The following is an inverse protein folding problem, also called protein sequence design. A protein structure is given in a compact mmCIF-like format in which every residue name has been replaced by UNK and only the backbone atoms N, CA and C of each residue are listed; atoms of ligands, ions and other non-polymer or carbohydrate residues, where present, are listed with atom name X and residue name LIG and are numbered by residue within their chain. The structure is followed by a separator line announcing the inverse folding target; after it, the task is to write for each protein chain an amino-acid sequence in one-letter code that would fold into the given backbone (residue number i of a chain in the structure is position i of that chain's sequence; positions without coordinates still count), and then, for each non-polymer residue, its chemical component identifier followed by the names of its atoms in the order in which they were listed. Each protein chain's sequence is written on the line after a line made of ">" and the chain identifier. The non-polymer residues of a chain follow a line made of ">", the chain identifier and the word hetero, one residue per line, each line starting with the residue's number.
data_IF_371875259518
#
_entry.id   IF_371875259518
#
_cell.length_a   1.000
_cell.length_b   1.000
_cell.length_c   1.000
_cell.angle_alpha   90.00
_cell.angle_beta   90.00
_cell.angle_gamma   90.00
#
_symmetry.space_group_name_H-M   'P 1'
#
loop_
_entity.id
_entity.type
_entity.pdbx_description
1 polymer ?
#
# COMPACT_ATOMS: atom_id res chain seq x y z
N UNK A 1 -42.57 2.64 -11.60
CA UNK A 1 -43.27 3.49 -12.39
C UNK A 1 -41.93 3.49 -13.06
N UNK A 2 -41.85 3.27 -14.34
CA UNK A 2 -41.01 3.47 -15.42
C UNK A 2 -41.09 4.78 -16.17
N UNK A 3 -40.34 5.16 -17.10
CA UNK A 3 -40.72 6.65 -18.10
C UNK A 3 -40.37 7.84 -17.68
N UNK A 4 -39.57 8.74 -18.19
CA UNK A 4 -38.48 8.29 -19.84
C UNK A 4 -38.15 9.70 -20.23
N UNK A 5 -36.76 9.60 -21.11
CA UNK A 5 -36.72 10.19 -22.22
C UNK A 5 -35.86 9.87 -23.51
N UNK A 6 -36.01 9.55 -24.61
CA UNK A 6 -35.61 8.77 -25.60
C UNK A 6 -34.32 9.84 -26.20
N UNK A 7 -33.31 8.90 -26.29
CA UNK A 7 -32.51 9.12 -27.72
C UNK A 7 -32.41 9.92 -28.79
N UNK A 8 -30.94 10.13 -28.46
CA UNK A 8 -30.89 10.90 -30.17
C UNK A 8 -29.04 10.86 -30.33
N UNK A 9 -29.04 9.26 -31.55
CA UNK A 9 -27.59 9.12 -32.09
C UNK A 9 -27.18 10.33 -33.04
N UNK A 10 -25.66 10.01 -32.74
CA UNK A 10 -25.24 11.22 -33.56
C UNK A 10 -23.62 10.59 -33.73
N UNK A 11 -23.18 10.50 -34.84
CA UNK A 11 -21.96 9.48 -35.32
C UNK A 11 -20.77 10.90 -35.07
N UNK A 12 -19.85 9.67 -34.67
CA UNK A 12 -18.29 10.25 -35.59
C UNK A 12 -17.74 11.22 -34.92
N UNK A 13 -17.04 11.29 -33.66
CA UNK A 13 -15.56 12.14 -33.70
C UNK A 13 -14.91 10.96 -32.86
N UNK A 14 -13.68 10.86 -33.08
CA UNK A 14 -12.44 9.95 -32.82
C UNK A 14 -11.75 9.96 -31.20
N UNK A 15 -11.98 8.53 -30.66
CA UNK A 15 -11.51 8.82 -29.13
C UNK A 15 -10.02 9.41 -29.04
N UNK A 16 -9.48 10.01 -28.60
CA UNK A 16 -8.12 10.36 -28.67
C UNK A 16 -7.49 8.67 -27.87
N UNK A 17 -6.35 8.55 -28.43
CA UNK A 17 -5.55 7.31 -28.05
C UNK A 17 -4.78 8.08 -27.03
N UNK A 18 -5.10 7.89 -25.63
CA UNK A 18 -4.60 8.18 -24.58
C UNK A 18 -3.31 7.33 -24.25
N UNK A 19 -1.97 7.69 -24.85
CA UNK A 19 -0.78 7.09 -24.54
C UNK A 19 -0.47 6.74 -23.48
N UNK A 20 -0.25 5.90 -22.45
CA UNK A 20 0.48 6.19 -21.01
C UNK A 20 1.99 6.47 -21.10
N UNK A 21 2.49 7.59 -20.31
CA UNK A 21 3.80 7.88 -20.40
C UNK A 21 4.26 6.32 -20.07
N UNK A 22 5.19 5.26 -20.41
CA UNK A 22 6.16 4.49 -20.17
C UNK A 22 7.17 5.21 -19.35
N UNK A 23 6.79 5.15 -18.44
CA UNK A 23 8.44 5.26 -17.58
C UNK A 23 9.99 4.63 -17.67
N UNK A 24 10.34 5.00 -18.74
CA UNK A 24 11.85 4.42 -19.48
C UNK A 24 12.83 5.56 -19.98
N UNK A 25 12.81 6.48 -18.75
CA UNK A 25 14.12 7.64 -19.27
C UNK A 25 15.21 6.82 -18.65
N UNK A 26 16.08 6.70 -19.53
CA UNK A 26 17.43 6.53 -19.69
C UNK A 26 18.44 7.32 -18.46
N UNK A 27 18.83 7.30 -17.81
CA UNK A 27 19.42 8.01 -17.14
C UNK A 27 20.60 9.26 -17.87
N UNK A 28 20.78 10.58 -17.08
CA UNK A 28 21.17 11.08 -17.73
C UNK A 28 23.34 10.66 -17.61
N UNK A 29 23.95 10.57 -18.78
CA UNK A 29 25.06 10.17 -18.24
C UNK A 29 26.27 10.74 -16.84
N UNK A 30 26.28 10.00 -15.93
CA UNK A 30 27.64 10.48 -15.42
C UNK A 30 28.70 11.73 -15.27
N UNK A 31 28.60 12.98 -15.09
CA UNK A 31 29.34 13.77 -15.27
C UNK A 31 30.88 13.68 -15.11
N UNK A 32 31.82 13.94 -15.71
CA UNK A 32 33.21 13.44 -15.92
C UNK A 32 34.01 13.56 -14.40
N UNK A 33 34.56 12.56 -14.30
CA UNK A 33 35.45 12.98 -12.58
C UNK A 33 36.26 13.52 -12.62
N UNK A 34 36.36 14.05 -12.02
CA UNK A 34 37.64 15.19 -11.77
C UNK A 34 38.41 14.65 -11.53
N UNK A 35 39.58 15.05 -12.20
CA UNK A 35 41.41 14.26 -12.20
C UNK A 35 41.37 14.79 -10.30
N UNK A 36 41.52 13.35 -9.33
CA UNK A 36 41.83 13.07 -8.30
C UNK A 36 42.44 11.75 -8.23
N UNK A 37 43.44 11.73 -8.17
CA UNK A 37 43.93 10.08 -7.63
C UNK A 37 44.20 10.26 -5.98
N UNK A 38 43.74 9.44 -5.16
CA UNK A 38 44.48 8.56 -4.73
C UNK A 38 45.33 7.87 -5.16
N UNK A 39 46.61 7.67 -4.26
CA UNK A 39 47.43 6.51 -4.39
C UNK A 39 46.98 5.08 -3.91
N UNK A 40 47.00 3.98 -4.29
CA UNK A 40 47.13 2.44 -3.43
C UNK A 40 46.19 2.01 -3.62
N UNK A 41 46.56 0.63 -4.40
CA UNK A 41 46.08 -0.70 -4.80
C UNK A 41 46.17 -0.89 -6.35
N UNK A 42 47.37 -1.81 -5.72
CA UNK A 42 48.35 -2.43 -7.45
C UNK A 42 47.99 -3.89 -7.19
N UNK A 43 47.35 -4.64 -8.20
CA UNK A 43 47.26 -6.11 -8.50
C UNK A 43 46.17 -6.32 -7.78
N UNK A 44 45.08 -6.91 -9.11
CA UNK A 44 45.52 -8.16 -9.04
C UNK A 44 45.13 -7.98 -11.12
N UNK A 45 46.00 -7.59 -11.88
CA UNK A 45 45.99 -7.87 -13.41
C UNK A 45 47.04 -9.04 -13.70
N UNK A 46 46.93 -10.23 -13.94
CA UNK A 46 47.05 -11.26 -14.76
C UNK A 46 46.49 -12.93 -14.74
N UNK A 47 44.96 -12.91 -15.28
CA UNK A 47 44.47 -13.75 -16.15
C UNK A 47 43.54 -13.47 -16.75
N UNK A 48 43.46 -12.96 -18.12
CA UNK A 48 42.91 -13.37 -19.10
C UNK A 48 42.98 -12.42 -20.51
N UNK A 49 44.19 -12.82 -20.87
CA UNK A 49 44.61 -12.71 -22.53
C UNK A 49 44.88 -13.92 -23.35
N UNK A 50 44.07 -14.45 -23.38
CA UNK A 50 44.09 -15.58 -24.63
C UNK A 50 42.12 -15.80 -24.62
N UNK A 51 41.84 -14.62 -26.08
CA UNK A 51 41.09 -15.43 -26.76
C UNK A 51 40.04 -14.25 -27.52
N UNK A 52 41.16 -13.49 -28.59
CA UNK A 52 40.79 -13.00 -29.28
C UNK A 52 39.05 -12.79 -30.28
N UNK A 53 38.80 -12.04 -30.70
CA UNK A 53 37.84 -11.64 -32.05
C UNK A 53 36.53 -12.63 -31.81
N UNK A 54 35.67 -12.58 -31.82
CA UNK A 54 34.83 -12.16 -33.83
C UNK A 54 33.57 -10.86 -32.40
N UNK A 55 33.50 -10.12 -33.07
CA UNK A 55 32.10 -9.35 -33.22
C UNK A 55 32.65 -7.53 -33.80
N UNK A 56 32.38 -7.09 -34.58
CA UNK A 56 32.18 -5.68 -35.02
C UNK A 56 31.52 -4.66 -34.54
N UNK A 57 32.00 -3.78 -34.61
CA UNK A 57 31.44 -2.39 -33.76
C UNK A 57 30.19 -2.13 -34.04
N UNK A 58 28.87 -1.98 -33.69
CA UNK A 58 27.68 -1.53 -34.40
C UNK A 58 27.56 -0.12 -33.50
N UNK A 59 27.78 0.94 -34.26
CA UNK A 59 27.28 2.50 -34.04
C UNK A 59 25.84 2.52 -33.67
N UNK A 60 25.56 2.63 -32.20
CA UNK A 60 24.16 2.89 -32.06
C UNK A 60 23.67 3.91 -32.83
N UNK A 61 22.49 3.89 -34.18
CA UNK A 61 21.74 5.12 -34.67
C UNK A 61 21.28 4.11 -35.82
N UNK A 62 20.31 3.21 -35.70
CA UNK A 62 19.24 2.82 -36.55
C UNK A 62 18.57 1.58 -35.54
N UNK A 63 17.51 2.50 -35.49
CA UNK A 63 16.18 2.02 -35.47
C UNK A 63 15.51 2.16 -36.59
N UNK A 64 15.04 0.45 -36.97
CA UNK A 64 14.97 0.27 -38.21
C UNK A 64 12.96 0.59 -37.96
N UNK A 65 12.40 1.58 -38.32
CA UNK A 65 11.26 1.91 -38.78
C UNK A 65 10.31 0.67 -38.00
N UNK A 66 9.49 0.69 -37.34
CA UNK A 66 8.22 -0.25 -36.77
C UNK A 66 7.76 -1.10 -37.97
N UNK A 67 8.16 -2.23 -37.89
CA UNK A 67 7.73 -3.38 -38.95
C UNK A 67 6.14 -3.28 -38.44
N UNK A 68 5.38 -2.47 -39.54
CA UNK A 68 4.08 -2.98 -39.53
C UNK A 68 3.40 -4.35 -39.96
N UNK A 69 3.41 -5.34 -38.47
CA UNK A 69 3.15 -6.43 -38.73
C UNK A 69 1.39 -6.20 -39.50
N UNK A 70 1.88 -7.01 -40.15
CA UNK A 70 0.21 -7.23 -40.93
C UNK A 70 -1.00 -7.83 -39.82
N UNK A 71 -1.91 -7.46 -39.81
CA UNK A 71 -2.41 -8.92 -38.68
C UNK A 71 -3.21 -9.92 -39.51
N UNK A 72 -2.40 -11.02 -38.76
CA UNK A 72 -3.19 -12.53 -39.40
C UNK A 72 -4.22 -12.47 -39.63
N UNK A 73 -5.02 -12.91 -40.92
CA UNK A 73 -6.72 -13.15 -41.32
C UNK A 73 -6.54 -14.02 -40.14
N UNK A 74 -7.85 -13.25 -39.85
CA UNK A 74 -9.15 -13.88 -37.92
C UNK A 74 -8.79 -15.53 -38.07
N UNK A 75 -8.43 -16.07 -36.90
CA UNK A 75 -8.84 -17.61 -36.66
C UNK A 75 -7.29 -18.22 -36.71
N UNK A 76 -6.46 -17.85 -36.85
CA UNK A 76 -5.20 -18.39 -36.94
C UNK A 76 -4.27 -18.16 -35.67
N UNK A 77 -4.28 -17.25 -34.94
CA UNK A 77 -3.80 -17.05 -33.87
C UNK A 77 -4.40 -17.03 -32.56
N UNK A 78 -4.96 -17.49 -32.40
CA UNK A 78 -5.78 -17.61 -31.05
C UNK A 78 -5.16 -18.83 -30.18
N UNK A 79 -4.36 -17.92 -29.22
CA UNK A 79 -3.54 -18.76 -28.21
C UNK A 79 -2.39 -18.72 -28.54
N UNK A 80 -1.42 -18.65 -29.87
CA UNK A 80 -0.22 -18.14 -29.61
C UNK A 80 0.24 -17.01 -28.94
N UNK A 81 -0.64 -16.09 -28.43
CA UNK A 81 0.10 -14.89 -27.76
C UNK A 81 0.04 -15.13 -26.35
N UNK A 82 0.67 -14.80 -25.51
CA UNK A 82 0.97 -14.74 -23.98
C UNK A 82 -0.15 -14.41 -23.55
N UNK A 83 -0.54 -13.37 -24.02
CA UNK A 83 -2.34 -12.55 -23.70
C UNK A 83 -3.00 -13.49 -23.93
N UNK A 84 -3.72 -13.98 -25.00
CA UNK A 84 -4.71 -14.51 -25.42
C UNK A 84 -5.24 -15.94 -24.25
N UNK A 85 -3.87 -16.68 -23.57
CA UNK A 85 -4.13 -17.54 -22.96
C UNK A 85 -4.20 -17.71 -21.35
N UNK A 86 -3.53 -16.21 -21.13
CA UNK A 86 -3.17 -15.75 -19.95
C UNK A 86 -4.60 -15.64 -19.45
N UNK A 87 -5.09 -14.69 -20.39
CA UNK A 87 -6.83 -13.93 -19.88
C UNK A 87 -7.40 -14.76 -19.82
N UNK A 88 -7.54 -16.22 -20.62
CA UNK A 88 -8.69 -17.53 -20.37
C UNK A 88 -7.72 -17.81 -19.03
N UNK A 89 -6.71 -17.88 -18.55
CA UNK A 89 -6.35 -18.35 -17.10
C UNK A 89 -7.09 -17.93 -15.93
N UNK A 90 -6.91 -16.37 -16.15
CA UNK A 90 -7.57 -15.73 -15.21
C UNK A 90 -9.30 -15.38 -15.26
N UNK A 91 -9.71 -15.65 -16.44
CA UNK A 91 -11.44 -15.62 -16.45
C UNK A 91 -11.77 -17.24 -15.79
N UNK A 92 -11.07 -18.57 -16.35
CA UNK A 92 -11.25 -19.60 -14.99
C UNK A 92 -11.10 -19.84 -14.23
N UNK A 93 -10.12 -18.82 -13.29
CA UNK A 93 -9.79 -18.79 -11.90
C UNK A 93 -11.01 -18.78 -11.06
N UNK A 94 -11.61 -19.70 -10.23
CA UNK A 94 -12.17 -19.63 -8.82
C UNK A 94 -12.10 -19.21 -7.56
N UNK A 95 -12.13 -18.19 -6.86
CA UNK A 95 -11.21 -17.99 -5.51
C UNK A 95 -11.76 -19.63 -4.99
N UNK A 96 -10.86 -20.42 -3.96
CA UNK A 96 -11.16 -21.38 -3.44
C UNK A 96 -11.81 -20.66 -1.85
N UNK A 97 -11.41 -19.65 -1.38
CA UNK A 97 -12.28 -19.02 -0.11
C UNK A 97 -12.57 -17.32 -0.59
N UNK A 98 -13.11 -17.61 -1.90
CA UNK A 98 -14.32 -16.34 -2.04
C UNK A 98 -15.16 -16.08 -0.63
N UNK A 99 -15.76 -15.10 -0.80
CA UNK A 99 -17.23 -14.83 0.13
C UNK A 99 -17.68 -15.41 -0.76
N UNK A 100 -18.55 -16.65 0.78
CA UNK A 100 -19.35 -17.68 0.55
C UNK A 100 -20.93 -17.27 0.26
N UNK A 101 -21.66 -17.56 -0.03
CA UNK A 101 -23.16 -16.98 0.73
C UNK A 101 -23.51 -17.34 1.60
N UNK A 102 -23.44 -16.04 2.76
CA UNK A 102 -23.71 -16.42 4.32
C UNK A 102 -24.50 -16.08 4.84
N UNK A 103 -25.78 -16.12 3.68
CA UNK A 103 -26.88 -15.89 4.00
C UNK A 103 -27.99 -17.20 4.16
N UNK A 104 -27.38 -18.16 3.14
CA UNK A 104 -28.11 -19.53 2.95
C UNK A 104 -27.24 -20.65 3.72
N UNK A 105 -28.46 -21.66 3.85
CA UNK A 105 -27.56 -22.90 4.26
C UNK A 105 -27.71 -23.18 5.94
N UNK A 106 -28.26 -22.87 6.54
CA UNK A 106 -28.93 -23.07 7.91
C UNK A 106 -28.17 -23.03 9.34
N UNK A 107 -27.13 -22.33 8.78
CA UNK A 107 -25.56 -22.31 9.76
C UNK A 107 -26.16 -20.71 10.24
N UNK A 108 -25.96 -20.15 11.65
CA UNK A 108 -25.87 -18.55 12.05
C UNK A 108 -25.16 -17.75 10.95
N UNK A 109 -25.62 -16.85 10.18
CA UNK A 109 -24.80 -15.39 9.44
C UNK A 109 -23.33 -15.44 10.06
N UNK A 110 -23.17 -14.95 10.99
CA UNK A 110 -21.85 -14.96 11.69
C UNK A 110 -21.19 -15.83 12.35
N UNK A 111 -21.81 -16.71 12.43
CA UNK A 111 -20.69 -18.05 12.54
C UNK A 111 -20.19 -18.72 11.19
N UNK A 112 -20.86 -18.77 10.20
CA UNK A 112 -19.95 -18.83 8.67
C UNK A 112 -19.13 -17.70 8.68
N UNK A 113 -19.16 -16.44 9.20
CA UNK A 113 -18.12 -15.68 8.51
C UNK A 113 -17.24 -15.82 9.05
N UNK A 114 -17.28 -16.20 10.49
CA UNK A 114 -15.72 -16.43 11.52
C UNK A 114 -14.97 -17.47 11.53
N UNK A 115 -15.79 -18.92 10.85
CA UNK A 115 -15.06 -19.88 10.41
C UNK A 115 -14.16 -19.39 8.56
N UNK A 116 -15.22 -18.55 7.97
CA UNK A 116 -14.55 -18.66 6.86
C UNK A 116 -13.24 -17.58 6.86
N UNK A 117 -13.64 -16.88 7.84
CA UNK A 117 -12.08 -15.28 7.87
C UNK A 117 -11.40 -16.01 8.90
N UNK A 118 -11.42 -17.68 9.62
CA UNK A 118 -10.00 -17.91 10.05
C UNK A 118 -9.50 -18.73 9.07
N UNK A 119 -10.60 -19.47 7.59
CA UNK A 119 -9.83 -20.26 7.15
C UNK A 119 -9.24 -19.57 5.77
N UNK A 120 -9.57 -18.26 5.70
CA UNK A 120 -9.05 -17.12 4.66
C UNK A 120 -7.64 -16.72 5.54
N UNK A 121 -7.61 -16.28 6.70
CA UNK A 121 -6.04 -15.86 7.65
C UNK A 121 -5.30 -17.00 7.46
N UNK A 122 -5.49 -18.05 7.57
CA UNK A 122 -4.81 -19.51 7.56
C UNK A 122 -4.10 -19.44 6.43
N UNK A 123 -4.98 -19.43 5.02
CA UNK A 123 -4.70 -19.09 3.51
C UNK A 123 -3.65 -17.93 3.34
N UNK A 124 -4.18 -17.20 3.47
CA UNK A 124 -3.33 -15.81 3.07
C UNK A 124 -2.32 -15.79 3.82
N UNK A 125 -1.62 -16.27 5.27
CA UNK A 125 0.16 -16.55 5.74
C UNK A 125 0.96 -17.00 4.66
N UNK A 126 0.37 -18.16 3.96
CA UNK A 126 0.75 -18.57 2.80
C UNK A 126 1.38 -17.41 1.13
N UNK A 127 0.39 -17.18 1.38
CA UNK A 127 0.16 -16.46 0.33
C UNK A 127 1.73 -15.19 0.81
N UNK A 128 1.58 -14.68 1.86
CA UNK A 128 2.15 -13.39 1.89
C UNK A 128 3.89 -13.81 2.53
N UNK A 129 4.27 -15.64 2.24
CA UNK A 129 5.13 -16.04 2.75
C UNK A 129 5.69 -15.60 4.13
N UNK A 130 4.53 -15.78 5.26
CA UNK A 130 4.69 -16.03 6.33
C UNK A 130 4.21 -16.80 6.93
N UNK A 131 5.36 -17.39 8.05
CA UNK A 131 5.01 -18.43 9.04
C UNK A 131 3.90 -17.56 10.04
N UNK A 132 2.76 -18.13 9.83
CA UNK A 132 2.04 -17.72 11.48
C UNK A 132 2.56 -18.30 12.74
N UNK A 133 2.89 -18.84 13.07
CA UNK A 133 3.33 -19.26 14.19
C UNK A 133 4.94 -18.24 14.48
N UNK A 134 5.13 -17.83 13.82
CA UNK A 134 6.66 -16.88 13.44
C UNK A 134 6.00 -15.34 14.25
N UNK A 135 4.91 -15.36 13.65
CA UNK A 135 4.19 -13.84 14.06
C UNK A 135 4.09 -13.23 15.62
N UNK A 136 5.30 -12.54 15.77
CA UNK A 136 5.00 -11.71 17.48
C UNK A 136 4.18 -10.88 17.60
N UNK A 137 3.55 -10.77 18.48
CA UNK A 137 2.76 -9.38 19.11
C UNK A 137 3.45 -8.40 19.87
N UNK A 138 4.41 -9.24 20.33
CA UNK A 138 5.33 -8.34 21.73
C UNK A 138 6.23 -7.64 21.24
N UNK A 139 6.14 -6.52 22.19
CA UNK A 139 6.93 -4.76 21.65
C UNK A 139 8.52 -5.16 21.66
N UNK A 140 9.12 -4.70 20.45
CA UNK A 140 10.28 -5.26 20.08
C UNK A 140 10.86 -3.57 20.83
N UNK A 141 12.49 -4.35 20.93
CA UNK A 141 13.17 -3.29 21.64
C UNK A 141 13.19 -1.85 20.07
N UNK A 142 13.02 -0.93 21.35
CA UNK A 142 13.13 0.33 20.62
C UNK A 142 13.68 1.28 21.62
N UNK A 143 14.23 2.65 20.34
CA UNK A 143 14.62 3.77 21.46
C UNK A 143 14.64 4.87 20.98
N UNK A 144 14.54 5.90 21.43
CA UNK A 144 14.21 7.91 20.69
C UNK A 144 15.64 8.10 20.94
N UNK A 145 15.70 8.24 19.18
CA UNK A 145 16.74 8.72 18.52
C UNK A 145 17.15 10.54 18.75
N UNK A 146 15.53 11.18 18.72
CA UNK A 146 15.51 12.23 18.39
C UNK A 146 14.26 12.80 18.84
N UNK A 147 14.24 13.88 19.55
CA UNK A 147 12.93 14.89 20.09
C UNK A 147 13.06 16.17 20.01
N UNK A 148 11.38 16.54 19.23
CA UNK A 148 11.84 18.41 18.26
C UNK A 148 10.43 18.30 18.82
N UNK A 149 10.20 19.79 19.71
CA UNK A 149 9.25 20.39 19.35
C UNK A 149 8.49 20.82 18.15
N UNK A 150 7.29 20.58 18.32
CA UNK A 150 6.26 20.73 17.04
C UNK A 150 4.78 21.57 17.00
N UNK A 151 4.32 21.97 16.53
CA UNK A 151 2.83 23.14 16.30
C UNK A 151 2.20 22.38 16.46
N UNK A 152 1.87 22.07 18.13
CA UNK A 152 0.21 21.62 18.80
C UNK A 152 1.15 19.90 19.13
N UNK A 153 2.48 19.28 18.99
CA UNK A 153 2.55 18.00 19.38
C UNK A 153 4.06 18.30 19.44
N UNK A 154 4.74 17.17 20.17
CA UNK A 154 6.26 16.58 20.13
C UNK A 154 6.22 15.56 19.07
N UNK A 155 7.53 15.72 18.50
CA UNK A 155 7.69 14.58 17.65
C UNK A 155 8.83 13.81 18.48
N UNK A 156 8.94 12.56 17.80
CA UNK A 156 9.81 11.72 18.32
C UNK A 156 10.21 11.10 17.66
N UNK A 157 11.71 10.49 17.36
CA UNK A 157 11.77 9.97 16.27
C UNK A 157 12.72 8.66 16.79
N UNK A 158 12.15 6.90 16.52
CA UNK A 158 12.40 5.86 17.23
C UNK A 158 12.82 5.16 16.17
N UNK A 159 14.24 4.07 16.72
CA UNK A 159 14.26 3.03 16.21
C UNK A 159 14.43 2.26 16.78
N UNK A 160 14.08 0.81 15.60
CA UNK A 160 13.54 -0.50 16.70
C UNK A 160 13.91 -1.53 15.57
N UNK A 161 13.89 -2.84 16.41
CA UNK A 161 14.33 -4.21 15.83
C UNK A 161 12.70 -4.51 14.69
N UNK A 162 13.33 -4.42 13.35
CA UNK A 162 12.68 -4.65 11.77
C UNK A 162 12.62 -5.99 11.70
N UNK A 163 11.76 -6.33 10.51
CA UNK A 163 11.92 -7.43 10.00
C UNK A 163 13.13 -8.32 9.78
N UNK A 164 13.23 -9.71 9.47
CA UNK A 164 14.79 -10.06 9.21
C UNK A 164 15.87 -9.06 9.52
N UNK A 165 16.03 -9.40 11.18
CA UNK A 165 17.35 -8.99 11.77
C UNK A 165 17.12 -6.95 11.12
N UNK A 166 16.65 -6.48 10.42
CA UNK A 166 16.21 -5.07 9.79
C UNK A 166 16.41 -4.37 10.96
N UNK A 167 16.77 -2.92 10.80
CA UNK A 167 16.24 -1.85 11.50
C UNK A 167 14.90 -1.00 11.46
N UNK A 168 13.99 -0.96 11.46
CA UNK A 168 12.76 0.08 11.75
C UNK A 168 12.76 1.53 12.25
N UNK A 169 12.61 2.25 11.48
CA UNK A 169 12.13 3.74 11.75
C UNK A 169 11.04 4.34 11.83
N UNK A 170 10.60 5.12 12.82
CA UNK A 170 9.19 5.88 12.71
C UNK A 170 9.26 7.11 13.66
N UNK A 171 8.47 7.64 13.50
CA UNK A 171 7.93 9.23 14.10
C UNK A 171 6.99 8.70 15.21
N UNK A 172 7.08 9.18 16.48
CA UNK A 172 6.02 9.38 17.21
C UNK A 172 5.43 10.77 17.74
N UNK A 173 4.58 10.99 17.39
CA UNK A 173 3.64 12.46 17.72
C UNK A 173 2.76 12.15 18.69
N UNK A 174 3.74 12.82 19.61
CA UNK A 174 2.59 13.13 21.35
C UNK A 174 1.55 14.55 21.59
N UNK A 175 0.72 14.53 21.13
CA UNK A 175 0.12 15.66 21.61
C UNK A 175 0.25 16.72 22.35
N UNK A 176 0.72 18.01 22.19
CA UNK A 176 0.70 19.09 22.69
C UNK A 176 0.56 19.26 24.25
N UNK A 177 -0.78 18.83 24.67
CA UNK A 177 -1.79 19.10 25.39
C UNK A 177 -1.42 17.94 26.52
N UNK A 178 -1.03 16.92 26.36
CA UNK A 178 -0.30 15.68 27.71
C UNK A 178 -0.14 16.06 28.27
N UNK A 179 0.84 17.75 28.41
CA UNK A 179 1.38 18.02 29.51
C UNK A 179 0.36 18.55 30.52
N UNK A 180 -0.85 18.94 30.29
CA UNK A 180 -1.52 19.25 31.35
C UNK A 180 -3.25 18.72 31.73
N UNK A 181 -3.51 17.73 30.66
CA UNK A 181 -4.91 17.08 31.09
C UNK A 181 -4.84 15.62 31.27
N UNK A 182 -4.02 14.79 31.50
CA UNK A 182 -4.32 13.51 32.11
C UNK A 182 -4.68 13.38 33.36
N UNK A 183 -5.65 13.73 33.48
CA UNK A 183 -6.13 13.69 35.27
C UNK A 183 -6.06 12.12 35.62
N UNK A 184 -5.55 12.10 36.93
CA UNK A 184 -5.23 10.66 37.39
C UNK A 184 -6.80 10.31 37.02
N UNK A 185 -6.23 9.00 37.14
CA UNK A 185 -7.20 7.87 36.78
C UNK A 185 -7.99 8.18 35.09
N UNK A 186 -7.29 8.75 33.87
CA UNK A 186 -7.91 8.42 32.94
C UNK A 186 -7.26 7.53 32.47
N UNK A 187 -7.84 6.59 31.38
CA UNK A 187 -7.70 5.69 30.72
C UNK A 187 -7.16 6.39 29.69
N UNK A 188 -5.81 5.99 28.74
CA UNK A 188 -4.95 6.74 28.15
C UNK A 188 -5.62 7.50 26.83
N UNK A 189 -4.90 8.19 26.28
CA UNK A 189 -5.12 8.66 24.74
C UNK A 189 -4.96 7.33 24.24
N UNK A 190 -6.07 7.53 23.04
CA UNK A 190 -6.33 6.65 21.54
C UNK A 190 -4.96 6.81 20.61
N UNK A 191 -4.51 5.98 20.46
CA UNK A 191 -3.29 5.64 19.56
C UNK A 191 -3.83 5.49 17.94
N UNK A 192 -2.73 6.23 17.11
CA UNK A 192 -3.25 5.77 15.60
C UNK A 192 -2.19 5.58 14.92
N UNK A 193 -1.79 4.19 14.28
CA UNK A 193 -0.67 4.15 13.15
C UNK A 193 -1.43 4.57 11.69
N UNK A 194 -0.26 5.70 11.81
CA UNK A 194 -0.85 6.86 10.19
C UNK A 194 0.56 6.18 9.38
N UNK A 195 0.46 5.59 8.19
CA UNK A 195 1.00 4.67 7.09
C UNK A 195 1.09 5.42 5.70
N UNK A 196 2.28 5.76 4.99
CA UNK A 196 2.16 6.30 4.46
C UNK A 196 1.91 5.89 3.33
N UNK A 197 1.81 6.53 1.72
CA UNK A 197 1.75 6.33 0.41
C UNK A 197 3.41 5.96 -0.39
N UNK A 198 3.03 5.54 -1.43
CA UNK A 198 4.47 5.34 -2.50
C UNK A 198 4.98 6.73 -2.58
N UNK A 199 4.58 8.13 -2.62
CA UNK A 199 4.91 9.35 -2.38
C UNK A 199 6.95 9.70 -2.78
N UNK A 200 6.90 9.15 -4.13
CA UNK A 200 8.57 9.31 -4.52
C UNK A 200 9.59 8.50 -3.63
N UNK A 201 9.08 7.33 -3.09
CA UNK A 201 10.18 6.41 -2.02
C UNK A 201 9.86 7.19 -0.83
N UNK A 202 9.33 8.49 -0.28
CA UNK A 202 9.43 9.16 0.92
C UNK A 202 9.13 8.21 1.73
N UNK A 203 9.24 8.52 3.30
CA UNK A 203 8.43 7.78 3.89
C UNK A 203 7.25 8.74 5.06
N UNK A 204 8.13 8.61 6.82
CA UNK A 204 6.88 9.00 7.57
C UNK A 204 7.26 10.10 7.81
N UNK A 205 7.59 11.33 6.75
CA UNK A 205 7.97 12.51 6.66
C UNK A 205 6.24 13.17 5.98
N UNK A 206 5.68 11.94 4.77
CA UNK A 206 4.92 12.82 4.14
C UNK A 206 3.44 12.61 5.21
N UNK A 207 3.65 11.87 6.20
CA UNK A 207 2.29 12.01 7.20
C UNK A 207 2.44 12.62 8.19
N UNK A 208 3.39 13.03 8.87
CA UNK A 208 4.03 14.21 9.61
C UNK A 208 4.10 15.56 9.32
N UNK A 209 4.58 15.88 7.88
CA UNK A 209 4.64 16.99 7.42
C UNK A 209 6.24 17.61 8.06
N UNK A 210 7.04 16.72 8.94
CA UNK A 210 8.08 17.27 9.56
C UNK A 210 9.34 16.42 9.27
N UNK A 211 10.28 16.56 9.46
CA UNK A 211 11.43 15.69 8.97
C UNK A 211 12.62 16.04 7.57
N UNK A 212 11.92 17.11 6.66
CA UNK A 212 12.26 17.07 5.35
C UNK A 212 14.20 16.84 5.06
N UNK A 213 15.09 16.52 6.05
CA UNK A 213 16.34 16.49 5.80
C UNK A 213 17.12 15.23 6.41
N UNK A 214 15.28 14.33 6.43
CA UNK A 214 15.86 12.68 6.62
C UNK A 214 15.82 12.57 5.00
N UNK A 215 16.79 11.53 4.15
CA UNK A 215 16.81 10.78 3.36
C UNK A 215 16.92 11.55 2.12
N UNK A 216 17.47 13.31 2.01
CA UNK A 216 17.46 13.55 0.89
C UNK A 216 16.68 14.34 0.35
N UNK A 217 15.35 14.05 0.75
CA UNK A 217 14.01 15.30 0.18
C UNK A 217 14.53 16.60 0.59
N UNK A 218 14.15 17.56 -0.16
CA UNK A 218 14.08 18.71 0.22
C UNK A 218 12.70 18.95 0.71
N UNK A 219 12.34 19.90 1.36
CA UNK A 219 11.60 21.03 2.06
C UNK A 219 10.27 21.51 1.25
N UNK A 220 11.16 21.59 -0.48
CA UNK A 220 10.10 22.12 -1.34
C UNK A 220 9.47 20.67 -1.77
N UNK A 221 10.30 19.52 -2.33
CA UNK A 221 9.61 18.15 -2.53
C UNK A 221 8.28 17.75 -1.65
N UNK A 222 8.88 17.65 -0.56
CA UNK A 222 8.10 17.14 0.66
C UNK A 222 6.79 18.04 0.57
N UNK A 223 6.45 19.43 0.35
CA UNK A 223 6.06 20.61 0.63
C UNK A 223 4.81 20.11 -0.83
N UNK A 224 5.39 20.07 -1.95
CA UNK A 224 4.66 19.91 -2.95
C UNK A 224 3.22 18.81 -2.88
N UNK A 225 4.40 16.91 -2.86
CA UNK A 225 3.56 16.10 -2.61
C UNK A 225 2.93 15.91 -1.35
N UNK A 226 2.59 16.79 -0.23
CA UNK A 226 1.78 16.82 1.04
C UNK A 226 0.60 17.47 0.30
N UNK A 227 0.94 18.45 -0.40
CA UNK A 227 0.10 19.83 -1.31
C UNK A 227 -0.35 19.00 -1.99
N UNK A 228 -0.02 18.27 -2.89
CA UNK A 228 -0.34 16.88 -4.06
C UNK A 228 -1.66 16.09 -3.59
N UNK A 229 -1.25 15.60 -2.18
CA UNK A 229 -1.77 14.41 -2.18
C UNK A 229 -2.61 14.08 -0.29
N UNK A 230 -2.52 15.74 0.11
CA UNK A 230 -2.93 15.81 1.31
C UNK A 230 -2.64 15.01 2.39
N UNK A 231 -1.25 14.60 2.07
CA UNK A 231 -0.94 13.25 2.83
C UNK A 231 -0.80 13.62 4.70
N UNK A 232 -0.16 14.81 5.17
CA UNK A 232 -0.20 14.84 6.50
C UNK A 232 -1.58 14.61 7.28
N UNK A 233 -2.00 13.83 7.39
CA UNK A 233 -2.80 13.36 7.85
C UNK A 233 -2.75 12.57 9.23
N UNK A 234 -1.84 12.40 9.55
CA UNK A 234 -0.85 12.27 10.71
C UNK A 234 -0.63 13.18 11.68
N UNK A 235 0.18 14.20 11.69
CA UNK A 235 -0.20 15.69 12.20
C UNK A 235 -1.05 15.92 12.56
N UNK A 236 -1.86 15.79 11.52
CA UNK A 236 -3.47 15.93 11.50
C UNK A 236 -4.33 15.44 12.80
N UNK A 237 -4.31 14.61 12.81
CA UNK A 237 -4.70 13.21 14.11
C UNK A 237 -4.32 13.68 15.59
N UNK A 238 -2.64 14.48 15.15
CA UNK A 238 -2.41 14.42 16.54
C UNK A 238 -2.84 16.14 17.50
N UNK A 239 -2.89 16.97 15.85
CA UNK A 239 -3.42 18.14 16.30
C UNK A 239 -4.29 18.11 17.42
N UNK A 240 -5.10 16.19 17.18
CA UNK A 240 -6.67 16.16 17.70
C UNK A 240 -6.51 15.70 19.10
N UNK A 241 -5.48 15.02 19.52
CA UNK A 241 -5.18 14.75 20.69
C UNK A 241 -4.84 13.19 20.66
N UNK A 242 -4.70 12.65 19.53
CA UNK A 242 -4.31 11.45 19.37
C UNK A 242 -3.02 11.17 19.32
N UNK A 243 -2.22 9.59 19.93
CA UNK A 243 -0.95 9.37 19.59
C UNK A 243 -0.72 8.79 18.55
N UNK A 244 -0.14 9.33 17.79
CA UNK A 244 0.26 9.43 16.03
C UNK A 244 1.43 8.40 16.21
N UNK A 245 2.10 7.20 15.58
CA UNK A 245 3.21 6.06 15.29
C UNK A 245 2.95 5.93 13.80
N UNK A 246 4.10 6.89 13.13
CA UNK A 246 4.30 6.66 11.16
C UNK A 246 5.77 5.88 11.17
N UNK A 247 5.84 4.63 10.68
CA UNK A 247 6.33 3.90 10.31
C UNK A 247 6.90 3.86 9.27
N UNK A 248 8.31 3.92 9.06
CA UNK A 248 8.78 3.93 7.32
C UNK A 248 8.56 2.15 6.99
N UNK A 249 7.67 1.95 5.56
CA UNK A 249 7.62 0.87 5.09
C UNK A 249 9.06 0.38 4.87
N UNK A 250 9.43 -1.06 4.45
CA UNK A 250 10.72 -1.33 3.68
C UNK A 250 10.57 -0.79 2.58
N UNK A 251 11.58 -0.21 2.43
CA UNK A 251 11.81 0.16 0.97
C UNK A 251 11.56 2.07 0.59
N UNK A 252 11.28 2.48 1.75
CA UNK A 252 10.66 4.13 2.08
C UNK A 252 11.79 4.40 3.09
N UNK A 253 11.84 6.16 2.75
CA UNK A 253 12.24 6.64 3.98
C UNK A 253 13.66 6.23 4.27
N UNK A 254 13.73 5.78 5.34
CA UNK A 254 15.71 5.80 5.93
C UNK A 254 15.60 4.30 5.71
N UNK A 255 15.07 3.76 5.12
CA UNK A 255 15.17 2.39 4.83
C UNK A 255 14.93 1.93 3.47
N UNK A 256 15.50 2.64 2.30
CA UNK A 256 16.09 3.03 1.29
C UNK A 256 17.21 3.44 0.62
N UNK A 257 18.08 2.55 0.08
CA UNK A 257 19.27 3.32 -0.57
C UNK A 257 19.48 4.07 -1.40
N UNK A 258 18.29 3.86 -2.36
CA UNK A 258 17.73 4.69 -3.83
C UNK A 258 16.33 4.97 -3.49
N UNK A 259 16.11 6.10 -4.22
CA UNK A 259 14.74 6.01 -3.93
C UNK A 259 14.01 5.78 -5.35
N UNK A 260 14.91 5.62 -6.09
CA UNK A 260 14.47 4.66 -8.07
C UNK A 260 13.56 4.40 -8.37
N UNK A 261 12.92 4.00 -8.90
CA UNK A 261 11.44 3.31 -9.03
C UNK A 261 12.15 1.89 -9.20
N UNK A 262 13.07 1.65 -10.41
CA UNK A 262 14.04 0.29 -10.60
C UNK A 262 14.49 -0.39 -9.74
N UNK A 263 14.97 0.49 -8.39
CA UNK A 263 15.89 0.09 -7.52
C UNK A 263 14.52 -0.89 -6.26
N UNK A 264 13.10 0.09 -6.80
CA UNK A 264 12.36 -0.97 -5.62
C UNK A 264 11.52 -2.25 -6.39
N UNK A 265 11.63 -2.31 -7.15
CA UNK A 265 11.09 -3.20 -8.14
C UNK A 265 11.95 -4.22 -8.28
N UNK A 266 13.71 -4.21 -8.24
CA UNK A 266 14.60 -4.70 -7.62
C UNK A 266 14.53 -5.57 -6.66
N UNK A 267 14.08 -5.00 -5.58
CA UNK A 267 14.02 -5.31 -3.68
C UNK A 267 12.96 -5.96 -3.56
N UNK A 268 11.89 -5.90 -4.68
CA UNK A 268 10.32 -6.51 -4.41
C UNK A 268 10.84 -8.12 -5.23
N UNK A 269 11.64 -8.10 -6.32
CA UNK A 269 12.18 -9.42 -6.75
C UNK A 269 13.13 -10.00 -6.03
N UNK A 270 13.93 -9.58 -5.55
CA UNK A 270 14.59 -10.39 -4.26
C UNK A 270 14.03 -10.89 -3.00
N UNK A 271 12.85 -10.26 -2.19
CA UNK A 271 11.85 -10.49 -1.91
C UNK A 271 11.34 -11.79 -2.27
N UNK A 272 10.89 -11.68 -3.07
CA UNK A 272 10.20 -12.85 -3.83
C UNK A 272 10.90 -14.39 -4.09
N UNK A 273 12.20 -14.04 -4.03
CA UNK A 273 13.09 -14.72 -4.38
C UNK A 273 13.79 -15.58 -2.98
N UNK A 274 13.06 -14.92 -1.86
CA UNK A 274 13.75 -15.48 -0.72
C UNK A 274 12.20 -16.44 -0.01
N UNK A 275 11.41 -16.19 -1.13
CA UNK A 275 9.74 -16.62 -0.47
C UNK A 275 8.53 -15.67 0.04
N UNK A 276 8.99 -14.76 0.84
CA UNK A 276 8.66 -13.75 0.82
C UNK A 276 7.67 -12.87 -0.05
N UNK A 277 6.56 -11.78 0.25
CA UNK A 277 5.90 -11.05 -0.35
C UNK A 277 6.34 -9.80 0.58
N UNK A 278 6.57 -8.58 -0.03
CA UNK A 278 6.67 -7.25 0.14
C UNK A 278 5.38 -6.74 1.50
N UNK A 279 4.13 -7.32 0.67
CA UNK A 279 3.46 -6.94 1.94
C UNK A 279 2.92 -7.87 3.25
N UNK A 280 3.48 -8.78 3.24
CA UNK A 280 3.80 -9.74 4.43
C UNK A 280 4.97 -9.49 5.28
N UNK A 281 6.29 -8.55 4.36
CA UNK A 281 7.53 -8.00 5.11
C UNK A 281 6.79 -6.76 5.67
N UNK A 282 6.03 -6.02 4.91
CA UNK A 282 5.31 -4.46 5.52
C UNK A 282 4.37 -5.14 7.09
N UNK A 283 3.69 -5.82 6.60
CA UNK A 283 2.82 -6.13 7.58
C UNK A 283 3.75 -6.85 9.03
N UNK A 284 4.58 -7.60 9.12
CA UNK A 284 5.24 -7.60 10.14
C UNK A 284 5.77 -6.24 10.96
N UNK A 285 6.08 -5.21 10.21
CA UNK A 285 6.47 -4.01 10.48
C UNK A 285 5.48 -3.22 10.88
N UNK A 286 4.08 -3.28 10.22
CA UNK A 286 3.43 -2.55 10.75
C UNK A 286 2.74 -3.15 12.38
N UNK A 287 2.72 -4.33 12.25
CA UNK A 287 1.94 -5.19 13.82
C UNK A 287 2.88 -4.88 14.75
N UNK A 288 4.51 -4.87 14.42
CA UNK A 288 5.41 -4.09 15.32
C UNK A 288 5.57 -2.87 15.70
N UNK A 289 5.23 -1.87 14.74
CA UNK A 289 4.59 -0.03 14.93
C UNK A 289 3.32 -0.17 16.07
N UNK A 290 2.07 -1.17 15.75
CA UNK A 290 1.33 -1.20 16.33
C UNK A 290 1.69 -1.55 17.72
N UNK A 291 2.64 -2.56 18.00
CA UNK A 291 2.94 -3.36 19.42
C UNK A 291 3.81 -1.82 20.08
N UNK A 292 4.42 -1.39 19.19
CA UNK A 292 5.43 -0.16 19.94
C UNK A 292 4.37 1.18 20.59
N UNK A 293 3.56 1.28 19.62
CA UNK A 293 2.37 2.22 20.10
C UNK A 293 1.54 1.87 21.32
N UNK A 294 1.27 0.82 21.41
CA UNK A 294 0.46 -0.23 22.48
C UNK A 294 0.73 0.37 23.64
N UNK A 295 2.29 0.18 23.83
CA UNK A 295 3.08 0.46 24.63
C UNK A 295 4.07 1.72 25.12
N UNK A 296 3.60 2.61 23.93
CA UNK A 296 4.05 4.26 24.39
C UNK A 296 3.30 4.77 25.62
N UNK A 297 3.94 5.11 26.27
CA UNK A 297 3.70 5.98 27.31
C UNK A 297 2.50 7.26 27.54
N UNK A 298 1.19 6.86 27.74
CA UNK A 298 0.16 7.04 27.97
C UNK A 298 -1.43 6.83 26.61
N UNK A 299 -0.71 5.86 25.91
CA UNK A 299 -1.72 5.26 25.29
C UNK A 299 -2.55 4.14 25.65
N UNK A 300 -3.84 4.21 25.19
CA UNK A 300 -4.78 3.29 25.89
C UNK A 300 -4.65 1.69 24.93
N UNK A 301 -3.57 0.94 25.53
CA UNK A 301 -3.74 -0.22 24.01
C UNK A 301 -4.94 -1.21 23.79
N UNK A 302 -5.92 -0.52 24.09
CA UNK A 302 -7.37 -0.90 23.64
C UNK A 302 -8.18 -0.20 22.75
N UNK A 303 -7.56 0.95 22.49
CA UNK A 303 -7.84 2.35 21.80
C UNK A 303 -7.06 2.78 20.54
N UNK A 304 -6.88 1.86 19.47
CA UNK A 304 -5.93 1.72 18.48
C UNK A 304 -6.99 1.98 17.16
N UNK A 305 -6.54 3.49 16.74
CA UNK A 305 -6.80 2.33 15.11
C UNK A 305 -5.69 2.48 14.13
N UNK A 306 -6.35 2.70 13.03
CA UNK A 306 -5.31 2.94 11.75
C UNK A 306 -5.72 3.21 10.51
N UNK A 307 -5.26 4.53 9.89
CA UNK A 307 -5.01 5.05 8.62
C UNK A 307 -3.74 4.99 7.65
N UNK A 308 -4.30 5.32 6.65
CA UNK A 308 -3.26 5.45 5.87
C UNK A 308 -3.80 5.80 3.99
N UNK A 309 -3.13 6.34 3.15
CA UNK A 309 -3.26 6.62 2.02
C UNK A 309 -2.36 5.84 0.99
N UNK A 310 -3.06 5.31 -0.11
CA UNK A 310 -2.05 4.24 -1.56
C UNK A 310 -1.75 3.11 -0.96
N UNK A 311 -0.74 3.30 -0.78
CA UNK A 311 0.14 2.15 0.27
C UNK A 311 0.01 1.88 1.22
N UNK A 312 -0.35 2.87 2.05
CA UNK A 312 -0.94 3.00 3.39
C UNK A 312 -2.21 2.60 3.77
N UNK A 313 -2.92 2.59 2.40
CA UNK A 313 -4.24 2.17 2.68
C UNK A 313 -4.09 0.42 2.48
N UNK A 314 -3.41 -0.17 1.78
CA UNK A 314 -3.15 -1.47 1.69
C UNK A 314 -2.83 -1.59 2.77
N UNK A 315 -1.00 -1.07 3.40
CA UNK A 315 -0.89 -1.61 4.47
C UNK A 315 -2.04 -1.47 5.80
N UNK A 316 -2.96 -0.61 5.53
CA UNK A 316 -3.83 -0.49 7.01
C UNK A 316 -5.01 -1.78 6.38
N UNK A 317 -5.41 -1.91 5.35
CA UNK A 317 -5.79 -3.08 4.62
C UNK A 317 -5.39 -4.67 5.44
N UNK A 318 -3.94 -4.86 5.43
CA UNK A 318 -3.51 -6.26 6.33
C UNK A 318 -3.32 -5.46 7.63
N UNK A 319 -2.94 -4.78 7.92
CA UNK A 319 -2.89 -4.76 9.59
C UNK A 319 -3.93 -4.92 10.26
N UNK A 320 -5.10 -4.52 9.63
CA UNK A 320 -6.29 -4.67 10.25
C UNK A 320 -6.62 -5.91 10.09
N UNK A 321 -6.62 -6.50 8.80
CA UNK A 321 -7.06 -7.69 8.97
C UNK A 321 -6.18 -8.74 9.91
N UNK A 322 -5.23 -8.72 9.93
CA UNK A 322 -4.54 -9.92 10.76
C UNK A 322 -4.40 -9.51 12.51
N UNK A 323 -4.77 -7.89 12.66
CA UNK A 323 -4.25 -7.85 13.91
C UNK A 323 -6.12 -6.93 14.43
N UNK A 324 -6.44 -7.92 15.45
CA UNK A 324 -7.46 -7.51 16.42
C UNK A 324 -7.73 -6.41 17.26
N UNK A 325 -6.27 -5.92 17.56
CA UNK A 325 -6.07 -4.82 18.19
C UNK A 325 -6.60 -3.46 17.50
N UNK A 326 -6.53 -3.44 16.49
CA UNK A 326 -6.87 -2.13 15.49
C UNK A 326 -8.55 -2.04 15.77
N UNK A 327 -8.89 -1.50 16.31
CA UNK A 327 -10.47 -0.69 16.59
C UNK A 327 -10.93 -0.56 15.42
N UNK A 328 -10.32 0.72 14.49
CA UNK A 328 -11.51 0.94 13.48
C UNK A 328 -10.14 1.55 12.39
N UNK A 329 -10.43 1.14 11.44
CA UNK A 329 -9.89 1.68 10.32
C UNK A 329 -9.91 2.60 9.10
N UNK A 330 -9.40 3.43 8.30
CA UNK A 330 -9.58 4.20 7.76
C UNK A 330 -8.56 3.88 6.17
N UNK A 331 -9.20 3.47 4.97
CA UNK A 331 -8.31 2.75 4.15
C UNK A 331 -8.51 3.43 2.77
N UNK A 332 -7.57 4.80 2.42
CA UNK A 332 -7.77 6.15 1.65
C UNK A 332 -7.01 5.78 0.23
N UNK A 333 -7.86 5.33 -0.91
CA UNK A 333 -7.32 4.99 -2.15
C UNK A 333 -6.28 4.06 -2.96
N UNK A 334 -6.87 2.87 -2.02
CA UNK A 334 -6.56 1.63 -2.09
C UNK A 334 -7.50 0.78 -1.82
N UNK A 335 -8.57 0.32 -2.80
CA UNK A 335 -9.74 -0.25 -2.96
C UNK A 335 -9.98 -0.61 -4.37
N UNK A 336 -10.06 -2.15 -4.75
CA UNK A 336 -10.37 -2.35 -6.70
C UNK A 336 -10.55 -3.77 -5.86
N UNK A 337 -11.38 -4.49 -7.00
CA UNK A 337 -11.08 -6.32 -7.46
C UNK A 337 -9.90 -6.20 -7.92
N UNK A 338 -8.59 -7.23 -7.49
CA UNK A 338 -7.56 -7.32 -7.95
C UNK A 338 -7.67 -7.64 -9.42
N UNK A 339 -9.33 -8.88 -9.33
CA UNK A 339 -9.38 -9.89 -10.60
C UNK A 339 -9.79 -8.62 -12.01
N UNK A 340 -10.61 -7.20 -11.64
CA UNK A 340 -11.14 -6.47 -12.79
C UNK A 340 -9.64 -6.12 -13.29
N UNK A 341 -8.36 -5.45 -12.44
CA UNK A 341 -7.14 -5.08 -12.50
C UNK A 341 -6.10 -5.92 -13.33
N UNK A 342 -6.11 -7.67 -13.42
CA UNK A 342 -5.56 -8.84 -14.10
C UNK A 342 -6.43 -8.33 -15.39
N UNK A 343 -7.80 -8.34 -15.58
CA UNK A 343 -8.50 -8.57 -16.81
C UNK A 343 -8.16 -7.72 -17.66
N UNK A 344 -7.93 -6.20 -17.20
CA UNK A 344 -7.31 -4.91 -17.78
C UNK A 344 -5.53 -5.22 -18.06
N UNK A 345 -5.48 -6.05 -17.93
CA UNK A 345 -3.71 -6.11 -18.08
C UNK A 345 -2.97 -5.16 -18.40
N UNK A 346 -3.12 -3.71 -19.12
CA UNK A 346 -2.10 -2.58 -19.40
C UNK A 346 -2.38 -1.83 -18.17
N UNK A 347 -3.04 -1.83 -17.47
CA UNK A 347 -3.63 -1.69 -16.22
C UNK A 347 -2.65 -1.96 -15.11
N UNK A 348 -1.49 -2.87 -15.12
CA UNK A 348 -0.54 -3.73 -14.30
C UNK A 348 0.65 -3.34 -15.07
N UNK A 349 0.65 -2.21 -16.01
CA UNK A 349 2.36 -2.19 -16.38
C UNK A 349 2.67 -0.84 -15.56
N UNK A 350 2.08 -0.23 -14.71
CA UNK A 350 2.57 0.69 -14.00
C UNK A 350 2.48 0.20 -12.54
N UNK A 351 2.00 -1.02 -12.00
CA UNK A 351 2.24 -1.37 -10.66
C UNK A 351 3.48 -2.06 -10.52
N UNK A 352 3.90 -1.40 -9.21
CA UNK A 352 4.55 -1.97 -8.06
C UNK A 352 5.08 -3.48 -7.72
N UNK A 353 5.81 -3.93 -8.22
CA UNK A 353 5.86 -5.16 -7.88
C UNK A 353 5.42 -5.33 -6.32
N UNK A 354 5.73 -4.62 -5.10
CA UNK A 354 5.08 -4.91 -3.86
C UNK A 354 3.36 -4.61 -3.75
N UNK A 355 2.72 -4.52 -4.71
CA UNK A 355 1.25 -4.99 -5.00
C UNK A 355 1.32 -6.10 -5.18
N UNK A 356 1.98 -6.76 -6.19
CA UNK A 356 1.74 -8.55 -6.00
C UNK A 356 1.88 -9.16 -5.19
N UNK A 357 0.59 -10.50 -5.34
CA UNK A 357 0.57 -11.45 -3.90
C UNK A 357 0.69 -12.86 -4.63
N UNK A 358 1.66 -13.34 -4.68
CA UNK A 358 1.54 -14.71 -6.03
C UNK A 358 0.67 -15.35 -5.73
N UNK A 359 -0.14 -15.94 -6.32
CA UNK A 359 -0.87 -17.10 -6.44
C UNK A 359 -2.63 -16.24 -5.48
N UNK A 360 -2.40 -15.12 -5.13
CA UNK A 360 -3.77 -14.34 -4.26
C UNK A 360 -5.48 -14.98 -4.82
N UNK A 361 -5.25 -14.59 -6.16
CA UNK A 361 -6.57 -14.63 -6.97
C UNK A 361 -7.39 -16.48 -6.77
N UNK A 362 -5.99 -17.74 -6.68
CA UNK A 362 -6.95 -18.64 -6.42
C UNK A 362 -7.18 -18.99 -5.06
N UNK A 363 -7.20 -18.27 -4.55
CA UNK A 363 -7.43 -18.34 -2.98
C UNK A 363 -8.38 -17.60 -2.65
N UNK A 364 -8.59 -15.87 -2.66
CA UNK A 364 -9.45 -14.92 -2.54
C UNK A 364 -9.02 -13.74 -3.35
N UNK A 365 -9.60 -12.36 -3.77
CA UNK A 365 -9.33 -11.23 -3.63
C UNK A 365 -9.22 -10.76 -2.67
N UNK A 366 -8.51 -9.15 -3.07
CA UNK A 366 -8.83 -8.05 -1.86
C UNK A 366 -9.85 -7.81 -1.71
N UNK A 367 -11.25 -7.51 -2.10
CA UNK A 367 -12.39 -7.62 -0.86
C UNK A 367 -12.71 -8.53 0.02
N UNK A 368 -12.45 -9.29 -0.46
CA UNK A 368 -12.30 -11.02 0.66
C UNK A 368 -11.06 -10.28 1.79
N UNK A 369 -10.13 -9.91 1.28
CA UNK A 369 -9.13 -10.06 2.63
C UNK A 369 -9.48 -8.41 3.75
N UNK A 370 -10.52 -7.78 2.73
CA UNK A 370 -11.37 -6.68 3.62
C UNK A 370 -12.03 -7.04 4.34
N UNK A 371 -12.69 -8.10 3.95
CA UNK A 371 -13.65 -8.45 4.78
C UNK A 371 -13.41 -9.20 5.71
N UNK A 372 -12.26 -9.61 6.36
CA UNK A 372 -11.56 -9.93 7.44
C UNK A 372 -11.58 -8.78 8.68
N UNK A 373 -12.05 -7.60 8.39
CA UNK A 373 -11.89 -6.30 9.31
C UNK A 373 -13.26 -6.71 10.12
N UNK A 374 -14.35 -6.91 9.17
CA UNK A 374 -15.81 -7.06 9.88
C UNK A 374 -16.08 -8.02 11.05
N UNK A 375 -16.42 -7.54 12.31
CA UNK A 375 -17.78 -6.38 12.27
C UNK A 375 -16.39 -5.12 12.56
N UNK A 376 -15.43 -4.68 12.52
CA UNK A 376 -14.90 -3.68 12.98
C UNK A 376 -14.78 -2.54 12.33
N UNK A 377 -15.03 -1.59 12.70
CA UNK A 377 -15.48 0.20 11.97
C UNK A 377 -14.13 0.26 10.88
N UNK A 378 -14.63 0.29 9.77
CA UNK A 378 -13.87 0.77 8.49
C UNK A 378 -14.37 2.13 7.48
N UNK A 379 -14.07 2.73 7.19
CA UNK A 379 -14.45 3.82 6.44
C UNK A 379 -12.95 3.21 5.20
N UNK A 380 -13.59 3.10 3.95
CA UNK A 380 -13.41 3.50 2.73
C UNK A 380 -13.36 4.33 1.57
N UNK A 381 -12.23 5.13 1.01
CA UNK A 381 -12.52 6.37 0.61
C UNK A 381 -11.68 6.35 -0.77
N UNK A 382 -12.03 6.64 -1.67
CA UNK A 382 -12.02 6.78 -2.86
C UNK A 382 -11.91 7.86 -4.02
N UNK A 383 -11.25 8.69 -4.41
CA UNK A 383 -11.48 9.86 -5.27
C UNK A 383 -12.50 9.35 -6.66
N UNK A 384 -12.96 9.94 -7.19
CA UNK A 384 -13.98 9.92 -8.24
C UNK A 384 -13.35 9.59 -9.79
N UNK A 385 -12.12 10.77 -9.47
CA UNK A 385 -10.74 10.56 -10.14
C UNK A 385 -9.89 10.15 -10.52
N UNK A 386 -9.46 9.59 -9.30
CA UNK A 386 -8.73 8.46 -9.65
C UNK A 386 -8.35 7.51 -10.19
N UNK A 387 -7.39 7.83 -11.48
CA UNK A 387 -6.85 7.32 -12.32
C UNK A 387 -6.52 5.67 -12.09
N UNK A 388 -6.07 5.18 -10.69
CA UNK A 388 -5.79 4.24 -10.54
C UNK A 388 -6.86 2.84 -10.52
N UNK A 389 -7.76 3.20 -9.80
CA UNK A 389 -9.06 2.14 -9.92
C UNK A 389 -10.17 2.66 -10.56
N UNK A 390 -11.12 2.21 -11.04
CA UNK A 390 -12.29 1.88 -11.67
C UNK A 390 -13.56 2.00 -10.51
N UNK A 391 -14.38 3.06 -10.27
CA UNK A 391 -15.17 3.18 -9.76
C UNK A 391 -16.37 2.15 -9.59
N UNK A 392 -16.23 1.51 -10.88
CA UNK A 392 -16.81 0.30 -11.02
C UNK A 392 -16.41 -0.42 -10.27
N UNK A 393 -15.10 -1.07 -9.98
CA UNK A 393 -14.57 -2.05 -9.28
C UNK A 393 -14.65 -1.55 -8.05
N UNK A 394 -14.71 -0.50 -7.09
CA UNK A 394 -14.44 0.04 -5.96
C UNK A 394 -16.21 -0.46 -5.27
N UNK A 395 -16.93 -0.05 -6.59
CA UNK A 395 -18.48 -0.27 -5.92
C UNK A 395 -18.69 -1.82 -5.90
N UNK A 396 -18.03 -2.93 -7.01
CA UNK A 396 -18.21 -4.15 -7.04
C UNK A 396 -17.70 -5.05 -5.27
N UNK A 397 -16.42 -4.54 -5.12
CA UNK A 397 -15.45 -4.96 -4.20
C UNK A 397 -16.24 -4.51 -3.01
N UNK A 398 -16.92 -3.38 -3.08
CA UNK A 398 -17.61 -2.54 -1.70
C UNK A 398 -19.20 -3.48 -1.32
N UNK A 399 -19.65 -4.28 -2.38
CA UNK A 399 -20.92 -4.84 -2.54
C UNK A 399 -20.50 -5.98 -1.37
N UNK A 400 -19.45 -6.57 -1.87
CA UNK A 400 -19.25 -7.63 -1.12
C UNK A 400 -18.56 -7.90 0.89
N UNK A 401 -18.19 -6.60 0.81
CA UNK A 401 -16.94 -6.25 1.99
C UNK A 401 -18.84 -6.05 2.62
N UNK A 402 -19.71 -5.20 2.33
CA UNK A 402 -20.89 -4.77 3.14
C UNK A 402 -21.76 -6.21 3.49
N UNK A 403 -21.49 -7.06 2.45
CA UNK A 403 -21.78 -8.50 2.55
C UNK A 403 -21.97 -9.11 4.33
N UNK A 404 -20.55 -9.00 3.82
CA UNK A 404 -19.72 -9.65 5.31
C UNK A 404 -20.07 -8.81 6.45
N UNK A 405 -20.07 -7.71 6.22
CA UNK A 405 -20.78 -6.30 7.46
C UNK A 405 -22.12 -6.85 8.30
N UNK A 406 -22.98 -7.22 6.74
CA UNK A 406 -24.38 -7.75 7.07
C UNK A 406 -24.20 -9.17 7.82
N UNK A 407 -23.80 -10.06 7.46
CA UNK A 407 -23.20 -11.34 8.37
C UNK A 407 -23.19 -11.00 9.86
N UNK A 408 -21.93 -10.30 9.73
CA UNK A 408 -21.69 -10.28 11.02
C UNK A 408 -23.03 -9.39 12.05
N UNK A 409 -23.69 -9.02 11.70
CA UNK A 409 -24.73 -8.18 12.33
C UNK A 409 -24.42 -6.42 12.57
N UNK A 410 -23.45 -6.51 11.83
CA UNK A 410 -22.71 -4.85 12.04
C UNK A 410 -22.63 -3.99 10.36
N UNK A 411 -23.82 -3.55 9.52
CA UNK A 411 -24.09 -2.91 8.59
C UNK A 411 -24.09 -1.67 8.77
N UNK A 412 -23.76 -1.14 9.88
CA UNK A 412 -23.60 0.44 9.77
C UNK A 412 -21.81 0.14 10.33
N UNK A 413 -20.88 -0.44 10.32
CA UNK A 413 -20.00 -0.41 10.84
C UNK A 413 -18.85 -0.24 9.74
N UNK A 414 -18.87 -0.22 8.61
CA UNK A 414 -18.70 0.03 6.86
C UNK A 414 -18.93 1.19 6.00
N UNK A 415 -17.82 1.65 5.74
CA UNK A 415 -18.66 3.18 4.71
C UNK A 415 -17.77 3.38 3.16
N UNK A 416 -18.52 3.37 2.40
CA UNK A 416 -17.91 4.07 0.97
C UNK A 416 -18.13 5.81 0.74
N UNK A 417 -16.79 6.56 1.24
CA UNK A 417 -16.84 7.83 0.63
C UNK A 417 -16.55 7.63 -0.16
N UNK A 418 -16.91 8.57 -1.36
CA UNK A 418 -16.49 8.78 -2.66
C UNK A 418 -16.68 9.83 -2.64
N UNK A 419 -15.41 10.89 -2.82
CA UNK A 419 -15.15 12.50 -2.98
C UNK A 419 -14.96 12.81 -4.55
N UNK A 420 -14.94 13.87 -4.66
CA UNK A 420 -14.55 14.82 -6.03
C UNK A 420 -12.93 14.88 -6.16
N UNK A 421 -12.58 14.43 -6.79
CA UNK A 421 -10.81 14.57 -6.86
C UNK A 421 -10.31 13.40 -7.59
N UNK A 422 -8.86 13.20 -7.78
CA UNK A 422 -8.10 12.56 -7.88
C UNK A 422 -7.63 11.84 -6.60
N UNK A 423 -6.14 10.89 -6.90
CA UNK A 423 -5.58 10.35 -5.66
C UNK A 423 -4.88 11.07 -4.67
N UNK A 424 -5.73 11.13 -3.92
CA UNK A 424 -5.13 11.90 -2.50
C UNK A 424 -6.18 11.37 -1.46
N UNK A 425 -5.66 11.88 -0.17
CA UNK A 425 -6.84 12.18 0.91
C UNK A 425 -7.49 13.03 0.90
N UNK A 426 -9.17 12.82 1.33
CA UNK A 426 -9.53 14.10 2.29
C UNK A 426 -10.14 13.95 3.43
N UNK A 427 -9.80 14.73 4.42
CA UNK A 427 -9.79 14.63 5.66
C UNK A 427 -11.27 14.79 6.84
N UNK A 428 -11.62 15.42 5.90
CA UNK A 428 -13.32 15.45 6.88
C UNK A 428 -13.87 14.20 6.99
N UNK A 429 -13.97 13.48 6.25
CA UNK A 429 -14.46 11.75 6.30
C UNK A 429 -13.90 11.04 7.29
N UNK A 430 -12.43 10.22 6.86
CA UNK A 430 -11.99 9.97 8.07
C UNK A 430 -11.80 10.68 9.23
N UNK A 431 -11.38 11.78 9.93
CA UNK A 431 -11.77 12.34 10.98
C UNK A 431 -12.73 12.34 12.05
N UNK A 432 -14.11 12.10 11.08
CA UNK A 432 -14.86 12.27 11.51
C UNK A 432 -15.63 11.00 11.76
N UNK A 433 -15.08 10.02 11.14
CA UNK A 433 -15.01 8.55 11.29
C UNK A 433 -14.65 8.23 12.66
N UNK A 434 -12.87 8.48 12.83
CA UNK A 434 -12.35 8.74 14.14
C UNK A 434 -12.82 9.16 15.50
N UNK A 435 -13.45 10.25 15.59
CA UNK A 435 -14.67 10.93 16.20
C UNK A 435 -15.57 10.26 16.96
N UNK A 436 -16.30 9.28 15.53
CA UNK A 436 -17.10 8.45 16.14
C UNK A 436 -16.57 7.14 16.76
N UNK A 437 -16.01 6.50 15.93
CA UNK A 437 -15.72 4.86 16.26
C UNK A 437 -14.26 4.77 17.82
N UNK A 438 -13.42 6.03 17.65
CA UNK A 438 -12.39 5.84 18.35
C UNK A 438 -11.87 7.60 18.95
N UNK A 439 -13.04 7.80 19.62
CA UNK A 439 -12.47 9.41 20.35
C UNK A 439 -11.40 9.76 20.48
N UNK A 440 -10.19 10.85 21.03
CA UNK A 440 -9.31 10.77 21.22
C UNK A 440 -8.94 10.73 22.58
#
# INVERSE_FOLDING_TARGET
>A
MMEGITKVAGEGAGAPRVTWPIYCDAPPSPPPLSKRRPRGAALISRRMRRFGAILPDVKTNDVPPAVSRATPPDGQSAGLHAHDFLQRQVASIRPRLGLPDLLRGGVDPGTALRDWQQSLRDALWTILGIDADSVSHATPAWEIIDTVPGEGFVRHQIRYEGVLGGTGSAFVLVPGTMSDSVAPGSNGLAGIVALHGHGNMLGKELVTGTGADINGATPEELSELIGRYHSDFGARFARRGYVVITPDALGFGERVADRGAQHHQAMGRVVEYLGYTHTGLRLLDDIRALSILSAWPGVDASRIGVVGLSEGGKRTIFVSAFDERVRTAVVSGYFTTIRQEVEVWNRLGGWDLCNTLPGLLRVADLPEIVALIAPRPLLIQNGRGDPLYTLEAVAAGFETVSRAYTAAGAPGSVSLDLFDGGHRYVSDGPEAWFAQWLPA
#
